data_IF_731436269888
#
_entry.id   IF_731436269888
#
_cell.length_a   1.000
_cell.length_b   1.000
_cell.length_c   1.000
_cell.angle_alpha   90.00
_cell.angle_beta   90.00
_cell.angle_gamma   90.00
#
_symmetry.space_group_name_H-M   'P 1'
#
loop_
_entity.id
_entity.type
_entity.pdbx_description
1 polymer ?
#
# COMPACT_ATOMS: atom_id res chain seq x y z
N UNK A 1 16.51 -23.71 -9.24
CA UNK A 1 15.65 -22.93 -10.03
C UNK A 1 15.63 -21.47 -8.73
N UNK A 2 15.61 -20.64 -9.51
CA UNK A 2 16.45 -19.25 -8.54
C UNK A 2 14.69 -18.75 -8.00
N UNK A 3 15.19 -18.92 -6.47
CA UNK A 3 14.39 -18.24 -5.46
C UNK A 3 14.00 -17.14 -5.67
N UNK A 4 15.47 -16.08 -5.99
CA UNK A 4 15.39 -14.16 -5.99
C UNK A 4 14.13 -13.95 -7.23
N UNK A 5 13.45 -12.85 -7.16
CA UNK A 5 12.91 -12.21 -7.61
C UNK A 5 13.14 -11.14 -8.10
N UNK A 6 13.43 -10.12 -9.52
CA UNK A 6 13.42 -9.02 -9.66
C UNK A 6 12.14 -8.23 -9.33
N UNK A 7 11.74 -7.49 -8.96
CA UNK A 7 11.02 -6.01 -9.00
C UNK A 7 11.12 -5.27 -9.40
N UNK A 8 9.72 -4.01 -10.18
CA UNK A 8 10.05 -3.29 -10.13
C UNK A 8 8.63 -2.23 -9.54
N UNK A 9 8.75 -0.84 -9.52
CA UNK A 9 7.65 -0.10 -8.77
C UNK A 9 7.62 0.99 -9.57
N UNK A 10 6.09 1.46 -9.69
CA UNK A 10 6.14 2.34 -10.50
C UNK A 10 4.59 2.81 -10.05
N UNK A 11 4.18 4.15 -9.99
CA UNK A 11 3.69 5.04 -9.13
C UNK A 11 2.82 6.26 -10.45
N UNK A 12 1.61 5.71 -10.72
CA UNK A 12 0.85 6.45 -11.53
C UNK A 12 0.65 7.97 -11.63
N UNK A 13 0.73 8.95 -12.21
CA UNK A 13 0.57 10.04 -11.74
C UNK A 13 -0.72 10.91 -11.64
N UNK A 14 -1.73 11.21 -10.56
CA UNK A 14 -2.35 12.39 -10.73
C UNK A 14 -2.27 13.53 -10.40
N UNK A 15 -1.64 13.93 -11.81
CA UNK A 15 -1.12 15.10 -12.24
C UNK A 15 -0.90 16.49 -11.35
N UNK A 16 -0.58 16.82 -10.02
CA UNK A 16 -0.12 17.71 -9.41
C UNK A 16 0.70 17.68 -8.09
N UNK A 17 0.99 16.43 -7.81
CA UNK A 17 1.88 16.37 -6.65
C UNK A 17 3.29 14.95 -6.76
N UNK A 18 4.39 15.76 -6.32
CA UNK A 18 5.55 14.88 -6.28
C UNK A 18 5.48 13.68 -5.30
N UNK A 19 5.14 12.48 -5.99
CA UNK A 19 4.79 11.63 -4.88
C UNK A 19 6.14 10.53 -5.45
N UNK A 20 6.57 10.14 -3.98
CA UNK A 20 8.07 9.31 -4.20
C UNK A 20 7.22 7.71 -3.40
N UNK A 21 7.72 6.94 -4.33
CA UNK A 21 7.20 5.30 -4.05
C UNK A 21 8.69 4.34 -4.17
N UNK A 22 8.39 3.76 -3.36
CA UNK A 22 10.31 3.07 -3.70
C UNK A 22 9.94 1.65 -2.84
N UNK A 23 10.95 0.85 -3.04
CA UNK A 23 11.53 -0.06 -2.02
C UNK A 23 11.90 0.11 -0.87
N UNK A 24 12.12 0.04 0.29
CA UNK A 24 12.89 0.71 1.50
C UNK A 24 13.83 -0.26 1.92
N UNK A 25 14.91 0.08 2.80
CA UNK A 25 15.53 -0.79 3.69
C UNK A 25 14.80 -0.77 4.97
N UNK A 26 14.17 -2.52 5.26
CA UNK A 26 13.82 -2.57 6.65
C UNK A 26 14.82 -2.02 7.64
N UNK A 27 14.45 -1.20 8.51
CA UNK A 27 15.31 -0.98 9.95
C UNK A 27 14.21 -1.27 11.40
N UNK A 28 15.04 -0.42 12.31
CA UNK A 28 14.03 -1.08 13.64
C UNK A 28 13.18 -0.19 13.71
N UNK A 29 11.92 -0.96 13.64
CA UNK A 29 11.06 0.06 13.88
C UNK A 29 10.01 0.95 12.73
N UNK A 30 11.77 1.23 11.67
CA UNK A 30 11.18 2.08 10.24
C UNK A 30 12.17 1.85 9.02
N UNK A 31 11.18 2.37 8.09
CA UNK A 31 11.80 2.34 6.66
C UNK A 31 13.29 3.41 6.56
N UNK A 32 14.35 2.77 6.32
CA UNK A 32 15.47 3.70 7.09
C UNK A 32 16.11 5.01 5.13
N UNK A 33 15.64 3.98 4.78
CA UNK A 33 15.76 4.79 2.99
C UNK A 33 15.60 4.42 2.11
N UNK A 34 15.98 4.68 0.95
CA UNK A 34 15.88 3.79 -0.56
C UNK A 34 16.59 2.24 -0.92
N UNK A 35 15.82 1.72 -0.53
CA UNK A 35 16.66 0.10 -1.33
C UNK A 35 17.47 0.48 -2.37
N UNK A 36 18.90 -0.05 -2.47
CA UNK A 36 19.50 -0.04 -3.30
C UNK A 36 19.58 -1.19 -4.23
N UNK A 37 18.31 -2.43 -4.07
CA UNK A 37 18.22 -3.89 -4.61
C UNK A 37 16.54 -3.36 -4.89
N UNK A 38 16.24 -3.82 -5.79
CA UNK A 38 15.17 -4.72 -6.05
C UNK A 38 14.78 -6.44 -5.88
N UNK A 39 16.17 -7.27 -5.62
CA UNK A 39 15.75 -8.51 -5.55
C UNK A 39 15.39 -9.15 -4.47
N UNK A 40 14.47 -9.87 -4.33
CA UNK A 40 13.83 -10.17 -3.16
C UNK A 40 13.89 -12.09 -3.42
N UNK A 41 13.70 -12.57 -2.27
CA UNK A 41 13.52 -13.96 -2.00
C UNK A 41 12.10 -14.25 -1.95
N UNK A 42 11.79 -15.06 -2.46
CA UNK A 42 10.35 -15.70 -2.55
C UNK A 42 9.99 -15.87 -1.04
N UNK A 43 8.64 -15.43 -1.02
CA UNK A 43 7.88 -15.06 0.75
C UNK A 43 8.90 -14.63 1.76
N UNK A 44 9.86 -13.47 1.44
CA UNK A 44 10.28 -12.51 2.03
C UNK A 44 9.66 -11.01 1.97
N UNK A 45 9.89 -10.49 2.86
CA UNK A 45 8.95 -8.67 3.02
C UNK A 45 9.82 -8.17 2.03
N UNK A 46 8.72 -7.75 1.28
CA UNK A 46 8.97 -6.72 0.04
C UNK A 46 8.94 -5.40 0.93
N UNK A 47 9.37 -4.44 1.61
CA UNK A 47 9.51 -3.14 2.54
C UNK A 47 8.72 -2.19 0.99
N UNK A 48 7.57 -1.59 0.92
CA UNK A 48 7.17 -0.36 0.19
C UNK A 48 6.63 0.84 1.01
N UNK A 49 7.23 2.36 0.50
CA UNK A 49 6.95 3.21 0.76
C UNK A 49 6.18 3.76 0.13
N UNK A 50 5.42 4.90 0.24
CA UNK A 50 5.19 6.21 -0.72
C UNK A 50 5.42 7.28 0.48
N UNK A 51 5.48 8.30 -0.11
CA UNK A 51 5.70 9.64 0.27
C UNK A 51 5.22 10.72 -0.80
N UNK A 52 4.68 11.69 0.05
CA UNK A 52 3.95 12.69 -1.18
C UNK A 52 4.56 14.55 -0.46
N UNK A 53 5.77 15.12 -0.76
CA UNK A 53 6.27 16.46 -0.66
C UNK A 53 5.14 17.41 -0.37
N UNK A 54 4.97 17.78 0.67
CA UNK A 54 3.44 18.94 1.13
C UNK A 54 4.34 20.36 0.62
N UNK A 55 5.35 20.87 0.21
CA UNK A 55 5.95 21.86 -0.08
C UNK A 55 4.85 23.48 -0.24
N UNK A 56 3.94 23.16 0.39
CA UNK A 56 3.25 24.47 0.58
C UNK A 56 2.10 24.17 0.31
N UNK A 57 1.42 22.97 0.42
CA UNK A 57 -0.27 22.51 0.48
C UNK A 57 -0.89 22.50 1.91
N UNK A 58 -2.13 22.71 1.80
CA UNK A 58 -2.73 21.49 3.31
C UNK A 58 -2.19 20.27 3.53
N UNK A 59 -2.07 19.87 4.84
CA UNK A 59 -1.87 19.01 5.42
C UNK A 59 -2.71 17.83 4.75
N UNK A 60 -2.17 17.01 4.34
CA UNK A 60 -2.97 15.57 3.08
C UNK A 60 -2.25 14.17 3.56
N UNK A 61 -3.45 13.86 3.42
CA UNK A 61 -3.20 11.92 3.50
C UNK A 61 -3.10 11.14 2.25
N UNK A 62 -2.21 10.35 2.58
CA UNK A 62 -1.62 9.72 1.30
C UNK A 62 -2.39 8.50 1.18
N UNK A 63 -2.55 7.96 0.28
CA UNK A 63 -3.29 6.61 0.19
C UNK A 63 -2.88 5.86 -1.13
N UNK A 64 -2.87 4.43 -1.25
CA UNK A 64 -2.74 4.13 -1.95
C UNK A 64 -4.22 3.46 -2.43
N UNK A 65 -4.65 3.62 -3.26
CA UNK A 65 -6.18 3.77 -4.09
C UNK A 65 -6.09 1.75 -4.67
N UNK A 66 -5.13 2.03 -5.38
CA UNK A 66 -4.96 0.73 -5.83
C UNK A 66 -3.93 0.21 -6.50
N UNK A 67 -2.79 -1.05 -6.15
CA UNK A 67 -1.98 -1.73 -6.51
C UNK A 67 -2.19 -3.06 -7.61
N UNK A 68 -1.49 -3.23 -8.80
CA UNK A 68 -1.99 -4.25 -9.14
C UNK A 68 -0.37 -4.52 -9.60
N UNK A 69 0.01 -6.46 -9.61
CA UNK A 69 1.20 -6.44 -10.14
C UNK A 69 1.21 -7.52 -11.52
N UNK A 70 2.02 -7.11 -12.48
CA UNK A 70 1.79 -8.10 -13.49
C UNK A 70 3.36 -8.47 -13.95
N UNK A 71 3.42 -9.36 -14.82
CA UNK A 71 4.53 -10.10 -15.64
C UNK A 71 4.95 -8.77 -16.88
N UNK A 72 4.60 -7.54 -16.82
CA UNK A 72 4.60 -6.45 -18.04
C UNK A 72 5.24 -5.34 -17.45
N UNK A 73 5.65 -4.21 -18.08
CA UNK A 73 6.34 -2.87 -17.91
C UNK A 73 4.83 -1.94 -18.01
N UNK A 74 3.74 -2.60 -18.87
CA UNK A 74 2.65 -1.67 -19.20
C UNK A 74 1.29 -2.79 -18.35
N UNK A 75 0.40 -2.40 -18.07
CA UNK A 75 -0.98 -3.00 -18.02
C UNK A 75 -1.63 -3.44 -19.31
N UNK A 76 -1.29 -4.36 -19.78
CA UNK A 76 -2.25 -4.64 -20.94
C UNK A 76 -3.19 -5.62 -20.56
N UNK A 77 -4.31 -5.44 -21.53
CA UNK A 77 -5.52 -6.27 -20.88
C UNK A 77 -5.51 -7.86 -21.06
N UNK A 78 -4.22 -8.71 -21.60
CA UNK A 78 -4.13 -9.85 -21.78
C UNK A 78 -2.55 -10.27 -20.46
N UNK A 79 -2.39 -9.61 -20.22
CA UNK A 79 -1.06 -9.80 -18.67
C UNK A 79 -1.56 -10.77 -17.57
N UNK A 80 -0.71 -11.40 -17.12
CA UNK A 80 -1.52 -11.76 -16.36
C UNK A 80 -1.06 -11.09 -14.74
N UNK A 81 -2.18 -10.74 -14.27
CA UNK A 81 -2.35 -9.56 -13.35
C UNK A 81 -2.54 -10.20 -11.94
N UNK A 82 -2.10 -9.45 -10.88
CA UNK A 82 -2.14 -10.36 -10.04
C UNK A 82 -2.69 -8.95 -8.59
N UNK A 83 -3.94 -8.83 -8.10
CA UNK A 83 -4.49 -7.59 -6.99
C UNK A 83 -3.84 -7.60 -6.07
N UNK A 84 -3.02 -6.53 -5.68
CA UNK A 84 -2.21 -6.19 -4.04
C UNK A 84 -3.33 -5.47 -3.55
N UNK A 85 -4.01 -4.67 -3.76
CA UNK A 85 -4.80 -3.49 -3.45
C UNK A 85 -5.46 -3.09 -4.10
N UNK A 86 -7.09 -2.94 -3.59
CA UNK A 86 -8.04 -2.93 -4.78
C UNK A 86 -9.22 -2.68 -3.56
N UNK A 87 -10.06 -2.05 -4.18
CA UNK A 87 -11.94 -1.91 -3.35
C UNK A 87 -11.42 -0.58 -2.45
N UNK A 88 -10.54 0.63 -3.59
CA UNK A 88 -10.02 1.95 -3.28
C UNK A 88 -9.34 1.45 -1.86
N UNK A 89 -8.47 1.01 -1.47
CA UNK A 89 -7.88 0.71 -0.69
C UNK A 89 -7.35 0.02 0.29
N UNK A 90 -7.87 -1.30 -0.38
CA UNK A 90 -8.15 -2.69 0.91
C UNK A 90 -6.70 -3.25 0.23
N UNK A 91 -5.98 -4.02 0.84
CA UNK A 91 -4.89 -4.92 0.76
C UNK A 91 -5.56 -6.19 0.61
N UNK A 92 -5.84 -6.72 -0.95
CA UNK A 92 -6.48 -8.08 -0.94
C UNK A 92 -5.35 -8.92 -0.16
N UNK A 93 -4.21 -9.17 -0.80
CA UNK A 93 -3.37 -9.38 -0.82
C UNK A 93 -2.92 -10.30 0.60
N UNK A 94 -3.55 -9.57 1.86
CA UNK A 94 -2.78 -9.86 3.12
C UNK A 94 -4.20 -11.01 3.12
N UNK A 95 -5.05 -11.20 2.58
CA UNK A 95 -6.18 -12.36 2.75
C UNK A 95 -5.69 -14.05 2.84
N UNK A 96 -4.58 -13.84 1.82
CA UNK A 96 -3.72 -14.97 1.65
C UNK A 96 -2.05 -15.22 1.90
N UNK A 97 -1.84 -13.86 2.01
CA UNK A 97 0.02 -14.11 2.34
C UNK A 97 -0.17 -13.11 3.94
N UNK A 98 1.03 -12.48 4.24
CA UNK A 98 1.39 -12.44 5.75
C UNK A 98 1.74 -10.49 5.28
N UNK A 99 1.30 -10.29 4.25
CA UNK A 99 1.13 -9.10 3.74
C UNK A 99 0.24 -7.62 4.49
N UNK A 100 0.81 -6.78 5.02
CA UNK A 100 -0.01 -5.92 6.07
C UNK A 100 0.67 -4.36 5.66
N UNK A 101 -0.32 -3.67 5.98
CA UNK A 101 0.16 -1.99 6.41
C UNK A 101 0.75 -1.92 7.44
N UNK A 102 1.87 -1.10 7.57
CA UNK A 102 2.50 -0.65 8.94
C UNK A 102 1.10 0.93 9.82
N UNK A 103 1.58 1.24 11.11
CA UNK A 103 1.08 2.17 11.22
C UNK A 103 1.70 3.20 10.97
N UNK A 104 1.37 3.74 10.82
CA UNK A 104 1.02 5.43 9.94
C UNK A 104 2.21 6.16 10.91
N UNK A 105 3.47 7.02 10.64
CA UNK A 105 4.06 7.78 11.33
C UNK A 105 4.12 9.19 10.77
N UNK A 106 3.49 10.03 9.77
CA UNK A 106 3.07 10.50 9.11
C UNK A 106 1.97 10.54 8.31
N UNK A 107 0.65 12.02 7.68
CA UNK A 107 -0.51 11.72 7.31
C UNK A 107 -0.12 11.41 5.57
N UNK A 108 1.40 12.14 5.28
CA UNK A 108 2.04 12.49 4.15
C UNK A 108 2.37 11.09 3.73
N UNK A 109 2.81 9.84 4.40
CA UNK A 109 3.58 8.81 4.26
C UNK A 109 2.18 7.47 4.57
N UNK A 110 2.64 6.36 3.66
CA UNK A 110 1.92 5.37 4.00
C UNK A 110 3.23 3.74 3.19
N UNK A 111 2.71 2.78 4.45
CA UNK A 111 4.09 2.01 4.51
C UNK A 111 3.31 0.34 4.42
N UNK A 112 3.68 -0.36 3.77
CA UNK A 112 3.55 -2.15 3.65
C UNK A 112 4.71 -2.62 3.54
N UNK A 113 4.59 -4.23 4.24
CA UNK A 113 5.25 -4.84 3.63
C UNK A 113 4.20 -6.21 2.81
N UNK A 114 4.81 -6.67 1.51
CA UNK A 114 4.06 -6.84 0.62
C UNK A 114 4.70 -8.71 0.49
N UNK A 115 4.23 -10.07 1.15
CA UNK A 115 5.01 -11.15 0.89
C UNK A 115 5.17 -11.49 -0.33
N UNK A 116 6.82 -11.72 -0.97
CA UNK A 116 7.51 -11.68 -2.49
C UNK A 116 6.53 -12.97 -2.99
N UNK A 117 6.01 -12.75 -3.86
CA UNK A 117 5.29 -14.07 -4.78
C UNK A 117 5.95 -13.88 -6.25
N UNK A 118 5.73 -15.26 -6.94
CA UNK A 118 5.94 -15.20 -8.34
C UNK A 118 4.88 -15.30 -9.14
N UNK A 119 5.04 -15.02 -10.68
CA UNK A 119 4.22 -15.70 -11.72
C UNK A 119 4.81 -17.05 -12.25
N UNK A 120 3.68 -17.85 -12.65
CA UNK A 120 4.53 -18.42 -13.29
C UNK A 120 5.48 -18.60 -14.60
N UNK A 121 6.50 -19.15 -14.57
CA UNK A 121 7.49 -19.15 -15.47
C UNK A 121 8.21 -17.14 -16.33
N UNK A 122 7.87 -16.53 -15.18
CA UNK A 122 8.38 -14.89 -14.73
C UNK A 122 9.50 -14.37 -14.26
N UNK A 123 10.48 -14.06 -14.95
CA UNK A 123 11.76 -13.51 -14.06
C UNK A 123 11.91 -12.41 -13.07
N UNK A 124 10.48 -11.57 -13.72
CA UNK A 124 10.20 -10.07 -13.59
C UNK A 124 8.72 -10.02 -12.48
N UNK A 125 8.71 -9.01 -11.95
CA UNK A 125 7.42 -8.10 -11.22
C UNK A 125 7.39 -7.14 -11.42
N UNK A 126 6.27 -6.63 -12.35
CA UNK A 126 5.95 -5.30 -12.24
C UNK A 126 4.71 -4.74 -11.26
N UNK A 127 5.22 -3.81 -9.93
CA UNK A 127 3.76 -3.26 -9.22
C UNK A 127 3.53 -1.73 -10.05
N UNK A 128 2.30 -1.54 -10.31
CA UNK A 128 1.77 -0.56 -10.87
C UNK A 128 0.96 -0.31 -9.85
N UNK A 129 0.67 1.16 -9.26
CA UNK A 129 0.26 1.60 -8.11
C UNK A 129 -0.41 3.14 -8.41
N UNK A 130 -1.74 3.35 -7.65
CA UNK A 130 -2.29 4.37 -7.81
C UNK A 130 -2.85 4.97 -6.91
N UNK A 131 -1.88 6.57 -6.82
CA UNK A 131 -1.67 7.44 -5.28
C UNK A 131 -2.70 8.25 -5.14
N UNK A 132 -3.39 8.63 -4.15
CA UNK A 132 -3.91 9.77 -3.87
C UNK A 132 -3.55 10.57 -2.80
N UNK A 133 -3.18 11.51 -2.75
CA UNK A 133 -3.37 12.62 -1.41
C UNK A 133 -4.79 13.52 -1.70
N UNK A 134 -5.38 13.45 -0.08
CA UNK A 134 -6.72 14.06 -0.33
C UNK A 134 -6.24 14.90 1.27
N UNK A 135 -7.72 15.88 1.25
CA UNK A 135 -8.05 16.26 2.49
C UNK A 135 -8.27 15.45 3.85
N UNK A 136 -7.96 15.41 4.83
CA UNK A 136 -7.74 14.30 6.13
C UNK A 136 -9.31 14.83 6.65
N UNK A 137 -9.92 15.93 6.72
CA UNK A 137 -10.99 16.71 7.03
C UNK A 137 -12.03 16.36 6.20
N UNK A 138 -11.80 15.51 5.34
CA UNK A 138 -13.10 15.57 4.15
C UNK A 138 -13.12 13.96 3.80
N UNK A 139 -12.88 13.39 4.58
CA UNK A 139 -12.77 11.32 4.44
C UNK A 139 -14.31 11.54 4.02
N UNK A 140 -14.35 10.64 2.58
CA UNK A 140 -15.12 10.10 2.69
C UNK A 140 -15.14 8.32 2.15
N UNK A 141 -16.56 7.35 1.50
CA UNK A 141 -16.27 5.60 2.02
C UNK A 141 -15.19 5.24 0.99
N UNK A 142 -14.65 6.08 0.08
CA UNK A 142 -13.57 5.94 -1.12
C UNK A 142 -12.23 6.37 -0.95
N UNK A 143 -11.79 6.69 0.59
CA UNK A 143 -10.59 7.09 1.15
C UNK A 143 -10.88 6.71 2.15
N UNK A 144 -9.81 5.72 1.91
CA UNK A 144 -9.44 4.48 3.12
C UNK A 144 -8.17 3.42 2.83
N UNK A 145 -7.61 3.06 3.78
CA UNK A 145 -6.17 2.29 3.69
C UNK A 145 -7.52 0.77 5.12
N UNK A 146 -7.30 -0.28 4.14
CA UNK A 146 -7.80 -1.25 5.02
C UNK A 146 -7.06 -3.00 4.57
N UNK A 147 -7.20 -3.58 5.81
CA UNK A 147 -6.40 -4.93 5.34
C UNK A 147 -6.90 -6.04 6.00
N UNK A 148 -6.95 -7.53 5.69
CA UNK A 148 -7.54 -8.65 6.38
C UNK A 148 -6.88 -8.89 7.48
N UNK A 149 -7.89 -8.96 8.89
CA UNK A 149 -7.69 -9.65 10.21
C UNK A 149 -8.27 -10.94 10.33
N UNK A 150 -7.09 -11.78 9.88
CA UNK A 150 -6.60 -13.00 10.14
C UNK A 150 -7.10 -13.88 11.29
N UNK A 151 -7.41 -12.80 12.51
CA UNK A 151 -7.43 -13.34 14.01
C UNK A 151 -8.78 -12.80 13.94
N UNK A 152 -9.34 -11.70 13.59
CA UNK A 152 -11.14 -11.53 13.31
C UNK A 152 -11.89 -12.02 12.37
N UNK A 153 -11.27 -12.84 11.18
CA UNK A 153 -11.69 -13.41 9.83
C UNK A 153 -12.22 -12.29 9.18
N UNK A 154 -12.03 -10.79 9.34
CA UNK A 154 -12.60 -9.89 8.39
C UNK A 154 -11.61 -8.74 7.65
N UNK A 155 -12.52 -8.09 7.06
CA UNK A 155 -11.66 -6.97 7.18
C UNK A 155 -11.74 -6.05 7.42
N UNK A 156 -10.73 -5.11 7.87
CA UNK A 156 -10.54 -3.74 9.37
C UNK A 156 -10.24 -2.44 8.02
N UNK A 157 -10.69 -1.92 8.18
CA UNK A 157 -10.15 -0.48 7.97
C UNK A 157 -8.85 -0.03 8.95
N UNK A 158 -7.75 0.34 8.56
CA UNK A 158 -6.72 1.16 9.08
C UNK A 158 -6.94 2.55 9.68
N UNK A 159 -6.60 2.74 11.04
CA UNK A 159 -6.67 4.04 11.64
C UNK A 159 -6.00 5.42 10.71
N UNK A 160 -6.49 6.50 10.05
CA UNK A 160 -6.15 7.07 9.63
C UNK A 160 -5.59 8.71 10.31
N UNK A 161 -5.79 8.27 11.35
CA UNK A 161 -5.80 9.57 12.11
C UNK A 161 -4.42 8.81 13.53
N UNK A 162 -4.09 9.44 13.97
CA UNK A 162 -2.98 8.84 15.10
C UNK A 162 -3.87 8.95 16.48
N UNK A 163 -4.82 9.52 16.65
CA UNK A 163 -5.76 9.03 17.26
C UNK A 163 -6.67 8.06 17.62
N UNK A 164 -6.82 6.89 16.85
CA UNK A 164 -7.32 5.66 16.94
C UNK A 164 -6.95 4.45 17.85
N UNK A 165 -6.22 5.26 18.75
CA UNK A 165 -6.07 4.07 19.98
C UNK A 165 -7.11 4.45 20.88
N UNK A 166 -8.23 5.67 20.99
CA UNK A 166 -9.01 6.00 21.73
C UNK A 166 -10.52 5.49 21.18
N UNK A 167 -11.10 5.04 21.86
CA UNK A 167 -12.64 4.06 21.58
C UNK A 167 -13.21 5.09 21.09
N UNK A 168 -13.33 6.67 21.29
CA UNK A 168 -13.86 7.31 21.14
C UNK A 168 -14.37 7.83 19.44
N UNK A 169 -13.19 7.98 18.88
CA UNK A 169 -13.49 8.11 17.02
C UNK A 169 -13.66 6.71 16.39
N UNK A 170 -13.70 5.36 17.34
CA UNK A 170 -14.42 4.25 16.58
C UNK A 170 -16.29 4.51 16.74
N UNK A 171 -16.78 5.38 17.58
CA UNK A 171 -17.78 5.45 17.57
C UNK A 171 -18.47 6.87 16.45
N UNK A 172 -17.47 7.44 16.01
CA UNK A 172 -17.85 8.36 15.06
C UNK A 172 -17.72 7.78 13.64
N UNK A 173 -17.12 6.77 13.43
CA UNK A 173 -17.08 6.00 12.45
C UNK A 173 -18.18 4.79 12.43
N UNK A 174 -18.72 4.13 13.28
CA UNK A 174 -19.56 3.32 13.51
C UNK A 174 -20.88 4.14 12.48
N UNK A 175 -20.80 5.86 13.04
CA UNK A 175 -22.20 6.30 12.51
C UNK A 175 -22.43 6.64 11.14
N UNK A 176 -21.50 6.36 10.14
CA UNK A 176 -21.53 6.53 8.36
C UNK A 176 -22.00 5.57 7.99
N UNK A 177 -21.43 4.23 8.22
CA UNK A 177 -21.40 3.25 7.21
C UNK A 177 -22.50 1.92 7.67
N UNK A 178 -24.03 2.20 7.39
CA UNK A 178 -25.13 0.82 7.09
C UNK A 178 -24.08 0.20 6.23
N UNK A 179 -24.23 -1.03 6.36
CA UNK A 179 -24.48 -2.34 5.42
C UNK A 179 -25.36 -2.25 4.64
#
# INVERSE_FOLDING_TARGET
>A
MSTELVYVIDADHINVSLFVMCFCVPGIDDFSGVALSTTFSLGSFIPIAATVDQASHQPLILLLEECVASTTPTLAQDGHIHPIITNNGCLMDSKNTNSRFLPRRSLSEIRLYLQAFKFTNAEKVYIHCKLVAWDPHVMDSGKKACQYDAQKGRQVSLCIRFLCSDWIDFLKWKGKFHF
#
